data_IF_123107448544
#
_entry.id   IF_123107448544
#
_cell.length_a   1.000
_cell.length_b   1.000
_cell.length_c   1.000
_cell.angle_alpha   90.00
_cell.angle_beta   90.00
_cell.angle_gamma   90.00
#
_symmetry.space_group_name_H-M   'P 1'
#
loop_
_entity.id
_entity.type
_entity.pdbx_description
1 polymer ?
#
# COMPACT_ATOMS: atom_id res chain seq x y z
N UNK A 1 7.63 2.62 -19.18
CA UNK A 1 5.98 2.76 -18.83
C UNK A 1 5.48 1.58 -19.78
N UNK A 2 4.55 0.69 -18.69
CA UNK A 2 4.43 -0.88 -19.30
C UNK A 2 2.82 -0.86 -19.41
N UNK A 3 2.55 -1.43 -20.21
CA UNK A 3 0.60 -1.39 -20.57
C UNK A 3 0.24 -2.66 -19.98
N UNK A 4 -0.52 -2.80 -18.96
CA UNK A 4 -1.29 -4.19 -18.78
C UNK A 4 -1.95 -4.60 -19.44
N UNK A 5 -2.94 -3.59 -19.14
CA UNK A 5 -4.39 -3.57 -19.96
C UNK A 5 -5.58 -2.69 -20.37
N UNK A 6 -6.20 -2.99 -21.65
CA UNK A 6 -6.91 -1.85 -21.72
C UNK A 6 -8.50 -2.48 -21.74
N UNK A 7 -9.38 -1.49 -20.91
CA UNK A 7 -10.75 -1.46 -20.86
C UNK A 7 -11.43 -0.27 -20.62
N UNK A 8 -12.74 -0.59 -21.75
CA UNK A 8 -13.60 0.61 -21.43
C UNK A 8 -13.09 2.04 -22.11
N UNK A 9 -12.05 1.61 -23.04
CA UNK A 9 -11.44 3.60 -23.65
C UNK A 9 -10.36 3.73 -22.44
N UNK A 10 -10.02 2.58 -21.06
CA UNK A 10 -8.82 2.96 -20.34
C UNK A 10 -8.04 2.34 -20.14
N UNK A 11 -6.82 3.13 -19.65
CA UNK A 11 -5.27 2.08 -20.22
C UNK A 11 -4.82 2.19 -18.78
N UNK A 12 -4.33 0.95 -18.75
CA UNK A 12 -3.85 0.49 -17.36
C UNK A 12 -2.80 0.30 -17.80
N UNK A 13 -1.72 0.77 -16.88
CA UNK A 13 -0.75 0.64 -17.13
C UNK A 13 0.20 0.99 -15.75
N UNK A 14 1.61 0.15 -15.57
CA UNK A 14 2.92 0.48 -14.76
C UNK A 14 4.19 1.13 -14.72
N UNK A 15 4.34 1.44 -13.85
CA UNK A 15 6.08 2.01 -14.16
C UNK A 15 6.84 1.78 -13.75
N UNK A 16 8.20 1.56 -13.74
CA UNK A 16 9.46 0.74 -14.40
C UNK A 16 9.86 1.20 -12.80
N UNK A 17 10.23 0.51 -12.31
CA UNK A 17 10.52 0.59 -10.61
C UNK A 17 9.75 0.58 -9.27
N UNK A 18 8.26 0.53 -9.67
CA UNK A 18 7.11 0.52 -8.64
C UNK A 18 7.16 -0.51 -7.80
N UNK A 19 7.14 -1.57 -8.16
CA UNK A 19 7.48 -3.02 -7.95
C UNK A 19 7.69 -3.24 -6.16
N UNK A 20 8.49 -2.01 -5.96
CA UNK A 20 8.53 -2.37 -4.18
C UNK A 20 7.55 -1.33 -3.51
N UNK A 21 6.56 -1.08 -4.00
CA UNK A 21 5.58 -0.58 -4.08
C UNK A 21 4.35 -1.52 -3.53
N UNK A 22 3.43 -1.17 -2.39
CA UNK A 22 1.87 -1.99 -2.73
C UNK A 22 1.04 -1.87 -4.30
N UNK A 23 0.54 -3.24 -4.38
CA UNK A 23 0.00 -3.53 -5.66
C UNK A 23 -0.56 -2.26 -6.13
N UNK A 24 -0.28 -1.58 -7.14
CA UNK A 24 -0.70 -0.47 -7.58
C UNK A 24 -0.78 -0.33 -9.11
N UNK A 25 -2.04 0.11 -9.68
CA UNK A 25 -1.94 0.69 -11.05
C UNK A 25 -2.30 2.16 -11.30
N UNK A 26 -1.78 2.48 -12.41
CA UNK A 26 -2.18 3.71 -13.26
C UNK A 26 -3.05 3.66 -14.42
N UNK A 27 -3.75 4.46 -14.40
CA UNK A 27 -4.83 4.44 -15.38
C UNK A 27 -4.92 5.65 -15.81
N UNK A 28 -5.09 5.76 -17.43
CA UNK A 28 -5.13 6.99 -18.36
C UNK A 28 -6.20 6.70 -19.33
N UNK A 29 -7.13 7.64 -19.56
CA UNK A 29 -7.98 7.41 -20.80
C UNK A 29 -7.48 8.34 -22.32
N UNK A 30 -7.08 9.45 -22.30
CA UNK A 30 -6.93 10.57 -23.86
C UNK A 30 -5.19 10.19 -23.28
N UNK A 31 -4.17 10.12 -22.42
CA UNK A 31 -3.03 10.10 -22.15
C UNK A 31 -2.56 11.65 -20.91
N UNK A 32 -3.47 12.47 -21.42
CA UNK A 32 -3.23 13.56 -20.32
C UNK A 32 -3.75 13.56 -19.42
N UNK A 33 -4.92 12.78 -18.70
CA UNK A 33 -5.95 12.80 -17.63
C UNK A 33 -5.31 11.25 -17.08
N UNK A 34 -4.86 10.98 -15.52
CA UNK A 34 -4.37 9.70 -15.01
C UNK A 34 -4.64 9.46 -13.89
N UNK A 35 -5.12 8.91 -13.19
CA UNK A 35 -5.31 8.16 -11.63
C UNK A 35 -4.50 7.20 -11.52
N UNK A 36 -3.77 7.29 -10.30
CA UNK A 36 -3.47 6.33 -9.27
C UNK A 36 -3.87 5.19 -8.82
N UNK A 37 -4.25 3.92 -8.57
CA UNK A 37 -5.00 3.07 -7.98
C UNK A 37 -4.29 2.12 -6.90
N UNK A 38 -4.63 1.79 -5.73
CA UNK A 38 -4.24 0.89 -5.22
C UNK A 38 -5.32 -0.16 -5.39
N UNK A 39 -4.56 -1.29 -5.44
CA UNK A 39 -5.39 -2.93 -5.36
C UNK A 39 -5.64 -3.81 -3.99
N UNK A 40 -5.21 -3.46 -3.11
CA UNK A 40 -5.59 -3.84 -1.85
C UNK A 40 -5.02 -2.76 -0.62
N UNK A 41 -6.36 -1.83 -0.29
CA UNK A 41 -7.78 -2.35 -1.10
C UNK A 41 -7.77 -1.58 -1.77
N UNK A 42 -8.89 -1.58 -2.83
CA UNK A 42 -9.16 -0.70 -4.05
C UNK A 42 -9.59 0.94 -3.41
N UNK A 43 -8.47 1.52 -4.10
CA UNK A 43 -8.99 2.88 -3.83
C UNK A 43 -7.67 3.63 -4.74
N UNK A 44 -8.60 5.09 -4.98
CA UNK A 44 -7.54 6.04 -5.60
C UNK A 44 -6.92 6.69 -4.62
N UNK A 45 -5.33 7.09 -5.10
CA UNK A 45 -4.56 7.47 -4.23
C UNK A 45 -4.42 9.09 -4.77
N UNK A 46 -3.84 9.07 -6.16
CA UNK A 46 -3.92 10.17 -6.89
C UNK A 46 -5.33 10.65 -8.16
N UNK A 47 -5.59 11.28 -8.56
CA UNK A 47 -6.12 11.94 -9.37
C UNK A 47 -5.73 13.38 -9.45
N UNK A 48 -5.42 13.30 -11.21
CA UNK A 48 -4.79 14.19 -12.25
C UNK A 48 -5.79 14.30 -13.49
N UNK A 49 -6.72 15.11 -13.01
CA UNK A 49 -7.55 15.45 -14.14
C UNK A 49 -8.92 14.71 -14.96
N UNK A 50 -9.07 13.46 -13.79
CA UNK A 50 -10.15 12.71 -14.21
C UNK A 50 -11.89 13.53 -13.75
N UNK A 51 -12.53 13.26 -14.27
CA UNK A 51 -13.70 13.28 -13.33
C UNK A 51 -14.27 12.53 -12.61
N UNK A 52 -14.92 13.08 -11.49
CA UNK A 52 -15.43 12.38 -10.42
C UNK A 52 -16.58 11.16 -11.02
N UNK A 53 -17.27 11.28 -11.57
CA UNK A 53 -18.19 10.09 -12.15
C UNK A 53 -17.40 9.01 -13.20
N UNK A 54 -16.23 9.53 -13.50
CA UNK A 54 -15.33 8.48 -14.17
C UNK A 54 -14.60 8.05 -13.25
N UNK A 55 -13.80 8.73 -12.33
CA UNK A 55 -13.13 7.94 -10.64
C UNK A 55 -13.97 6.69 -10.38
N UNK A 56 -15.54 6.91 -9.97
CA UNK A 56 -16.68 6.40 -9.75
C UNK A 56 -16.88 4.98 -10.33
N UNK A 57 -16.63 5.48 -11.68
CA UNK A 57 -16.82 3.78 -12.55
C UNK A 57 -15.72 2.95 -12.58
N UNK A 58 -14.43 3.65 -12.64
CA UNK A 58 -13.15 3.24 -12.46
C UNK A 58 -13.17 2.44 -11.76
N UNK A 59 -13.38 3.10 -10.09
CA UNK A 59 -13.67 2.34 -9.08
C UNK A 59 -14.22 0.94 -8.86
N UNK A 60 -15.24 1.32 -9.78
CA UNK A 60 -16.03 -0.25 -9.85
C UNK A 60 -15.44 -1.50 -11.20
N UNK A 61 -14.94 -0.75 -12.25
CA UNK A 61 -14.08 -1.40 -13.34
C UNK A 61 -12.79 -1.52 -12.29
N UNK A 62 -11.98 -1.53 -11.98
CA UNK A 62 -10.95 -1.69 -11.33
C UNK A 62 -11.14 -3.05 -9.77
N UNK A 63 -12.22 -2.60 -9.11
CA UNK A 63 -12.88 -3.62 -8.46
C UNK A 63 -13.26 -5.03 -8.88
N UNK A 64 -13.46 -4.84 -10.13
CA UNK A 64 -14.49 -6.20 -10.80
C UNK A 64 -12.88 -6.95 -11.36
N UNK A 65 -12.76 -5.98 -12.28
CA UNK A 65 -11.07 -6.55 -12.62
C UNK A 65 -9.40 -6.74 -11.57
N UNK A 66 -9.59 -6.13 -10.81
CA UNK A 66 -8.54 -6.49 -9.29
C UNK A 66 -8.19 -7.40 -9.57
N UNK A 67 -8.57 -9.01 -9.42
CA UNK A 67 -7.92 -10.31 -9.63
C UNK A 67 -6.84 -10.71 -10.76
N UNK A 68 -7.43 -10.21 -11.81
CA UNK A 68 -6.80 -10.08 -13.24
C UNK A 68 -5.73 -8.94 -13.06
N UNK A 69 -5.70 -7.89 -12.42
CA UNK A 69 -4.53 -6.94 -12.62
C UNK A 69 -3.69 -7.15 -11.68
N UNK A 70 -4.12 -7.85 -10.43
CA UNK A 70 -3.13 -8.27 -9.48
C UNK A 70 -1.92 -9.28 -9.89
N UNK A 71 -2.70 -10.24 -10.76
CA UNK A 71 -2.04 -11.62 -11.30
C UNK A 71 -0.82 -10.72 -12.29
N UNK A 72 -1.36 -10.07 -13.10
CA UNK A 72 -0.25 -8.91 -13.85
C UNK A 72 0.54 -8.39 -13.41
N UNK A 73 0.07 -7.61 -11.72
CA UNK A 73 0.33 -6.85 -11.24
C UNK A 73 2.15 -7.71 -10.31
N UNK A 74 1.70 -9.13 -10.01
CA UNK A 74 3.12 -10.50 -9.62
C UNK A 74 3.79 -10.51 -10.27
N UNK A 75 2.97 -11.07 -11.94
CA UNK A 75 4.40 -11.54 -12.95
C UNK A 75 5.14 -9.93 -13.23
N UNK A 76 4.66 -9.11 -13.06
CA UNK A 76 5.87 -8.02 -13.41
C UNK A 76 6.15 -7.82 -11.98
N UNK A 77 5.72 -7.62 -10.80
CA UNK A 77 6.60 -7.86 -9.59
C UNK A 77 8.04 -9.23 -9.65
N UNK A 78 7.57 -9.97 -10.00
CA UNK A 78 8.92 -11.32 -9.84
C UNK A 78 9.64 -10.79 -11.36
N UNK A 79 9.32 -9.96 -12.10
CA UNK A 79 10.10 -10.16 -13.65
C UNK A 79 10.97 -9.27 -13.00
N UNK A 80 10.77 -7.72 -12.22
CA UNK A 80 11.49 -7.34 -12.02
C UNK A 80 12.38 -7.67 -10.25
N UNK A 81 12.26 -8.89 -9.93
CA UNK A 81 13.30 -9.48 -8.86
C UNK A 81 12.86 -8.90 -7.79
N UNK A 82 11.47 -8.69 -7.44
CA UNK A 82 10.53 -8.02 -6.21
C UNK A 82 10.05 -9.56 -6.01
N UNK A 83 9.84 -10.39 -5.04
CA UNK A 83 9.21 -11.66 -4.35
C UNK A 83 8.20 -10.78 -3.81
N UNK A 84 7.48 -10.96 -4.06
CA UNK A 84 5.75 -10.77 -3.83
C UNK A 84 6.09 -11.35 -2.06
N UNK A 85 5.31 -10.13 -1.54
CA UNK A 85 5.53 -9.72 -0.06
C UNK A 85 4.67 -10.25 0.78
N UNK A 86 4.96 -11.69 1.11
CA UNK A 86 4.70 -12.22 2.05
C UNK A 86 5.64 -12.15 3.43
N UNK A 87 7.02 -11.18 3.25
CA UNK A 87 7.79 -11.04 4.16
C UNK A 87 8.12 -9.46 4.34
N UNK A 88 6.87 -8.60 4.30
CA UNK A 88 6.75 -7.31 5.20
C UNK A 88 5.77 -7.24 6.42
N UNK A 89 5.61 -8.41 7.04
CA UNK A 89 5.84 -7.94 8.30
C UNK A 89 6.86 -7.33 9.11
N UNK A 90 6.31 -5.82 9.29
CA UNK A 90 7.44 -4.64 9.88
C UNK A 90 8.73 -4.45 9.04
N UNK A 91 8.12 -3.07 8.67
CA UNK A 91 9.06 -1.57 8.05
C UNK A 91 7.90 -0.46 8.36
N UNK A 92 7.44 -0.22 9.39
CA UNK A 92 6.94 0.98 9.99
C UNK A 92 8.02 0.88 11.47
N UNK A 93 9.14 1.59 10.83
CA UNK A 93 10.07 1.96 11.77
C UNK A 93 9.45 3.87 11.97
N UNK A 94 8.83 4.17 12.94
CA UNK A 94 8.75 5.65 13.61
C UNK A 94 10.23 6.39 13.61
N UNK A 95 10.49 6.73 12.30
CA UNK A 95 11.85 7.67 12.83
C UNK A 95 10.96 9.40 12.79
N UNK A 96 11.37 10.24 14.36
CA UNK A 96 11.68 11.08 14.30
C UNK A 96 10.78 11.48 15.59
N UNK A 97 11.30 12.20 16.87
CA UNK A 97 13.10 12.29 17.48
C UNK A 97 12.89 12.96 18.87
N UNK A 98 14.03 13.21 19.54
CA UNK A 98 14.68 12.77 20.89
C UNK A 98 14.00 13.28 21.94
N UNK A 99 14.74 12.76 23.11
CA UNK A 99 14.27 13.57 24.65
C UNK A 99 12.89 12.28 24.86
N UNK A 100 13.07 11.53 26.47
CA UNK A 100 13.79 12.50 27.65
C UNK A 100 14.17 10.36 28.01
N UNK A 101 14.97 10.51 28.78
CA UNK A 101 15.44 9.54 30.56
C UNK A 101 14.36 9.44 31.39
N UNK A 102 13.43 8.27 31.32
CA UNK A 102 12.83 8.24 32.24
C UNK A 102 13.39 7.98 33.71
N UNK A 103 13.00 8.60 34.23
CA UNK A 103 14.03 8.68 35.84
C UNK A 103 13.21 7.69 36.20
N UNK A 104 13.99 7.05 37.23
CA UNK A 104 14.01 6.33 38.16
C UNK A 104 13.00 6.86 38.96
N UNK A 105 11.78 6.13 39.24
CA UNK A 105 10.65 6.28 40.50
C UNK A 105 10.43 5.08 41.30
N UNK A 106 11.16 4.70 42.17
CA UNK A 106 10.69 3.71 42.88
C UNK A 106 9.48 3.96 43.56
N UNK A 107 7.95 3.09 43.34
CA UNK A 107 7.32 3.40 44.46
C UNK A 107 7.38 2.24 45.09
N UNK A 108 8.04 2.26 46.52
CA UNK A 108 7.66 1.60 47.79
C UNK A 108 6.62 0.74 47.80
N UNK A 109 6.50 -0.65 48.36
CA UNK A 109 5.76 -1.50 49.28
C UNK A 109 6.23 -2.81 49.53
N UNK A 110 6.42 -2.58 50.91
CA UNK A 110 6.49 -4.04 51.47
C UNK A 110 5.49 -4.69 51.28
N UNK A 111 5.13 -5.82 51.76
CA UNK A 111 4.89 -6.27 52.90
C UNK A 111 5.37 -7.33 53.39
N UNK A 112 5.37 -7.66 54.65
CA UNK A 112 5.92 -8.67 56.28
C UNK A 112 4.52 -9.97 55.76
N UNK A 113 5.42 -11.26 55.90
CA UNK A 113 5.14 -11.99 56.12
C UNK A 113 6.05 -13.52 56.73
N UNK A 114 6.57 -13.82 57.98
CA UNK A 114 5.94 -14.28 59.32
C UNK A 114 5.77 -15.54 58.85
N UNK A 115 6.30 -16.56 59.61
CA UNK A 115 5.88 -17.98 59.90
C UNK A 115 7.37 -18.64 59.52
N UNK A 116 8.24 -19.36 60.17
CA UNK A 116 8.20 -19.88 61.32
C UNK A 116 8.41 -21.43 61.29
N UNK A 117 9.20 -22.03 61.61
CA UNK A 117 9.75 -22.82 62.87
C UNK A 117 11.55 -23.23 63.53
#
# INVERSE_FOLDING_TARGET
MLTLMRRGGFRFYVKSGSAQEKPHIFVTRDGDTWAKFTLKPVSVVINNGLARNELTRLQGMVADLEPQLLQLWWEYAITQGVRPEAEKEKKHGPATAPLTEPAVLEPSSEPAALEGV
#
